data_IF_932387784476
#
_entry.id   IF_932387784476
#
_cell.length_a   1.000
_cell.length_b   1.000
_cell.length_c   1.000
_cell.angle_alpha   90.00
_cell.angle_beta   90.00
_cell.angle_gamma   90.00
#
_symmetry.space_group_name_H-M   'P 1'
#
loop_
_entity.id
_entity.type
_entity.pdbx_description
1 polymer ?
#
# COMPACT_ATOMS: atom_id res chain seq x y z
N UNK A 1 -19.83 -4.18 15.56
CA UNK A 1 -19.28 -5.04 15.51
C UNK A 1 -17.77 -4.71 15.10
N UNK A 2 -16.41 -4.80 15.29
CA UNK A 2 -15.43 -4.29 14.36
C UNK A 2 -14.91 -6.09 14.25
N UNK A 3 -14.27 -6.14 12.34
CA UNK A 3 -13.79 -6.78 11.87
C UNK A 3 -12.29 -6.66 11.32
N UNK A 4 -10.88 -7.24 12.11
CA UNK A 4 -9.94 -7.26 12.18
C UNK A 4 -9.23 -8.31 11.07
N UNK A 5 -8.99 -7.57 10.07
CA UNK A 5 -8.21 -8.15 8.69
C UNK A 5 -7.04 -8.58 8.98
N UNK A 6 -6.46 -7.41 9.20
CA UNK A 6 -4.59 -7.83 9.68
C UNK A 6 -4.53 -6.13 10.33
N UNK A 7 -3.40 -6.71 11.33
CA UNK A 7 -2.95 -6.00 12.30
C UNK A 7 -2.17 -3.84 11.07
N UNK A 8 -2.40 -3.46 11.56
CA UNK A 8 -1.45 -1.83 10.84
C UNK A 8 -0.16 -2.17 10.83
N UNK A 9 0.52 -2.62 11.62
CA UNK A 9 1.70 -2.57 11.80
C UNK A 9 2.60 -3.90 11.29
N UNK A 10 1.81 -4.49 10.32
CA UNK A 10 2.40 -5.77 9.36
C UNK A 10 2.78 -5.19 8.12
N UNK A 11 0.84 -3.98 7.97
CA UNK A 11 1.27 -3.28 7.17
C UNK A 11 2.75 -2.52 6.50
N UNK A 12 2.73 -1.41 7.93
CA UNK A 12 3.66 -0.74 7.96
C UNK A 12 5.31 -1.80 7.67
N UNK A 13 5.69 -2.26 8.11
CA UNK A 13 6.42 -3.33 8.56
C UNK A 13 7.00 -3.37 7.24
N UNK A 14 5.55 -3.90 6.01
CA UNK A 14 6.42 -4.59 4.64
C UNK A 14 6.42 -3.03 3.50
N UNK A 15 5.64 -2.02 3.88
CA UNK A 15 5.86 -0.27 3.59
C UNK A 15 7.52 0.11 3.79
N UNK A 16 8.50 -0.54 5.53
CA UNK A 16 9.34 0.26 5.89
C UNK A 16 10.37 -0.68 4.66
N UNK A 17 10.28 -2.28 4.81
CA UNK A 17 11.06 -3.01 3.73
C UNK A 17 11.20 -1.82 2.04
N UNK A 18 10.12 -1.74 1.71
CA UNK A 18 9.88 -1.01 0.54
C UNK A 18 10.99 0.27 0.33
N UNK A 19 10.71 0.95 2.05
CA UNK A 19 11.55 2.13 1.89
C UNK A 19 13.09 1.81 2.12
N UNK A 20 13.66 1.12 2.63
CA UNK A 20 14.78 0.41 2.43
C UNK A 20 15.40 0.25 1.03
N UNK A 21 14.57 -0.55 0.29
CA UNK A 21 15.11 -0.54 -1.04
C UNK A 21 15.09 0.57 -1.84
N UNK A 22 14.11 1.28 -1.73
CA UNK A 22 14.20 2.99 -2.08
C UNK A 22 15.32 3.30 -1.72
N UNK A 23 16.31 3.67 -0.85
CA UNK A 23 17.26 4.10 -0.37
C UNK A 23 17.97 3.44 -0.83
N UNK A 24 18.44 1.94 -1.20
CA UNK A 24 19.37 1.13 -1.48
C UNK A 24 19.72 1.61 -2.96
N UNK A 25 18.64 1.62 -3.77
CA UNK A 25 18.16 2.12 -5.36
C UNK A 25 18.81 3.55 -5.68
N UNK A 26 19.24 4.48 -4.68
CA UNK A 26 19.94 5.71 -5.14
C UNK A 26 21.38 5.33 -4.86
N UNK A 27 21.88 4.50 -3.85
CA UNK A 27 23.51 4.24 -3.78
C UNK A 27 23.74 3.04 -5.32
N UNK A 28 22.82 2.26 -5.51
CA UNK A 28 22.46 1.47 -7.07
C UNK A 28 22.69 2.20 -8.32
N UNK A 29 21.67 3.38 -8.25
CA UNK A 29 21.76 3.96 -9.48
C UNK A 29 23.02 5.30 -9.22
N UNK A 30 23.66 5.21 -8.17
CA UNK A 30 24.97 5.98 -8.46
C UNK A 30 25.89 5.56 -8.62
N UNK A 31 26.13 4.48 -8.27
CA UNK A 31 27.05 3.82 -8.85
C UNK A 31 27.20 3.57 -10.32
N UNK A 32 25.92 3.49 -10.84
CA UNK A 32 26.20 2.84 -12.01
C UNK A 32 26.25 4.28 -13.20
N UNK A 33 26.05 4.95 -12.73
CA UNK A 33 25.72 6.51 -13.22
C UNK A 33 27.57 7.01 -13.26
N UNK A 34 28.20 6.42 -12.31
CA UNK A 34 30.05 6.81 -11.68
C UNK A 34 29.99 5.33 -12.99
N UNK A 35 30.02 4.68 -13.31
CA UNK A 35 30.49 3.62 -14.01
C UNK A 35 30.52 3.98 -15.40
N UNK A 36 29.13 4.66 -15.66
CA UNK A 36 28.63 4.57 -17.51
C UNK A 36 29.75 6.33 -17.72
N UNK A 37 29.61 7.04 -16.81
CA UNK A 37 30.94 8.48 -17.18
C UNK A 37 32.12 8.27 -16.93
N UNK A 38 32.44 7.00 -16.47
CA UNK A 38 34.28 6.81 -16.63
C UNK A 38 34.19 5.94 -18.09
N UNK A 39 33.49 5.26 -18.08
CA UNK A 39 33.08 4.75 -19.78
C UNK A 39 33.39 4.88 -20.79
N UNK A 40 32.61 6.35 -20.71
CA UNK A 40 31.69 7.20 -21.75
C UNK A 40 32.79 8.66 -21.74
N UNK A 41 33.77 8.45 -20.71
CA UNK A 41 35.07 9.94 -20.34
C UNK A 41 34.02 11.25 -20.28
N UNK A 42 32.58 11.30 -19.88
CA UNK A 42 31.68 12.47 -19.57
C UNK A 42 32.24 12.33 -18.45
N UNK A 43 31.80 14.22 -18.17
CA UNK A 43 31.50 14.77 -16.63
C UNK A 43 30.67 14.49 -16.28
N UNK A 44 29.81 14.37 -14.95
CA UNK A 44 28.52 14.54 -14.44
C UNK A 44 28.21 15.47 -13.83
N UNK A 45 27.40 15.81 -14.21
CA UNK A 45 26.69 17.29 -13.75
C UNK A 45 25.72 16.82 -12.22
N UNK A 46 26.37 17.65 -11.13
CA UNK A 46 25.11 17.77 -10.26
C UNK A 46 23.59 17.21 -10.22
N UNK A 47 23.29 18.18 -11.19
CA UNK A 47 21.65 18.14 -11.52
C UNK A 47 20.84 16.21 -12.17
N UNK A 48 21.72 16.23 -13.07
CA UNK A 48 21.68 14.97 -13.79
C UNK A 48 21.76 14.12 -12.58
N UNK A 49 22.33 14.11 -11.93
CA UNK A 49 22.31 12.43 -10.50
C UNK A 49 21.53 13.10 -9.53
N UNK A 50 21.48 13.95 -9.20
CA UNK A 50 20.03 13.91 -8.82
C UNK A 50 18.43 13.79 -9.18
N UNK A 51 18.49 14.34 -10.31
CA UNK A 51 16.99 13.74 -10.85
C UNK A 51 17.43 12.25 -11.50
N UNK A 52 17.95 11.53 -11.46
CA UNK A 52 18.16 10.74 -11.97
C UNK A 52 18.32 9.12 -10.55
N UNK A 53 18.89 9.87 -9.70
CA UNK A 53 18.73 8.87 -8.20
C UNK A 53 17.27 9.41 -7.97
N UNK A 54 16.58 10.13 -7.96
CA UNK A 54 15.45 10.67 -6.77
C UNK A 54 14.32 9.87 -7.85
N UNK A 55 14.68 9.32 -9.38
CA UNK A 55 13.34 8.51 -9.69
C UNK A 55 12.75 7.46 -9.14
N UNK A 56 14.06 6.35 -8.99
CA UNK A 56 13.51 5.06 -8.91
C UNK A 56 12.88 4.95 -6.88
N UNK A 57 13.23 5.79 -6.33
CA UNK A 57 13.11 5.88 -4.97
C UNK A 57 11.76 6.29 -4.87
N UNK A 58 11.21 7.27 -5.62
CA UNK A 58 9.69 8.47 -5.71
C UNK A 58 9.16 7.11 -6.27
N UNK A 59 9.55 6.15 -7.19
CA UNK A 59 8.86 5.42 -7.86
C UNK A 59 8.79 4.03 -6.58
N UNK A 60 9.10 3.12 -5.44
CA UNK A 60 9.08 2.55 -4.85
C UNK A 60 8.45 2.84 -3.69
N UNK A 61 8.69 4.28 -3.30
CA UNK A 61 7.98 4.97 -2.18
C UNK A 61 6.23 5.07 -2.26
N UNK A 62 5.66 5.31 -3.76
CA UNK A 62 4.61 5.14 -4.35
C UNK A 62 3.74 4.36 -4.30
N UNK A 63 4.45 3.31 -4.81
CA UNK A 63 3.79 2.08 -5.11
C UNK A 63 3.76 1.19 -3.58
N UNK A 64 4.53 1.60 -2.97
CA UNK A 64 4.87 1.00 -1.65
C UNK A 64 3.63 1.99 -0.44
N UNK A 65 3.32 2.77 -0.53
CA UNK A 65 1.94 3.97 -0.31
C UNK A 65 1.06 3.46 -0.04
N UNK A 66 0.48 3.18 -2.21
CA UNK A 66 -0.74 2.83 -2.40
C UNK A 66 -0.93 1.17 -2.69
N UNK A 67 0.02 0.71 -2.13
CA UNK A 67 -0.18 -1.31 -1.85
C UNK A 67 -0.61 -1.55 -0.21
N UNK A 68 0.56 -0.92 0.45
CA UNK A 68 0.37 -0.97 2.03
C UNK A 68 -0.38 0.31 2.53
N UNK A 69 -0.30 1.15 2.48
CA UNK A 69 -0.02 2.32 3.34
C UNK A 69 -1.78 3.10 3.26
N UNK A 70 -2.32 3.40 2.01
CA UNK A 70 -3.81 3.72 1.42
C UNK A 70 -4.64 2.12 1.37
N UNK A 71 -4.97 1.62 2.20
CA UNK A 71 -5.41 0.31 2.52
C UNK A 71 -6.12 0.38 3.78
N UNK A 72 -7.69 0.13 3.64
CA UNK A 72 -8.18 0.02 5.56
C UNK A 72 -7.60 -1.29 5.72
N UNK A 73 -6.87 -1.71 7.39
CA UNK A 73 -6.68 -2.98 7.95
C UNK A 73 -8.09 -3.61 8.91
N UNK A 74 -8.94 -2.47 9.60
CA UNK A 74 -10.27 -3.37 10.07
C UNK A 74 -11.94 -2.30 9.36
N UNK A 75 -12.46 -2.95 9.88
CA UNK A 75 -14.13 -1.93 9.38
C UNK A 75 -14.89 -2.28 10.79
N UNK A 76 -15.81 -1.45 10.69
CA UNK A 76 -17.06 -1.96 11.83
C UNK A 76 -18.32 -1.41 10.82
N UNK A 77 -19.18 -2.94 11.36
CA UNK A 77 -20.72 -2.38 11.10
C UNK A 77 -21.41 -1.21 12.01
N UNK A 78 -22.01 -0.26 11.80
CA UNK A 78 -23.18 0.41 12.62
C UNK A 78 -24.58 -0.16 12.45
N UNK A 79 -25.47 0.39 13.65
CA UNK A 79 -26.74 -0.33 13.60
C UNK A 79 -27.23 -0.31 12.24
N UNK A 80 -26.78 1.19 11.66
CA UNK A 80 -27.98 2.06 10.62
C UNK A 80 -27.29 1.22 9.15
N UNK A 81 -26.68 0.06 8.95
CA UNK A 81 -26.15 -0.78 7.86
C UNK A 81 -24.88 0.21 7.23
N UNK A 82 -23.97 1.41 8.31
CA UNK A 82 -23.39 1.99 7.37
C UNK A 82 -21.83 0.68 8.49
N UNK A 83 -20.60 0.92 6.84
CA UNK A 83 -19.93 0.84 7.40
C UNK A 83 -18.94 2.04 7.39
N UNK A 84 -17.91 1.87 8.74
CA UNK A 84 -16.90 2.11 9.11
C UNK A 84 -15.58 1.86 8.89
N UNK A 85 -14.29 2.10 7.22
CA UNK A 85 -13.28 1.56 7.12
C UNK A 85 -12.18 2.93 8.24
N UNK A 86 -11.15 1.88 8.97
CA UNK A 86 -10.01 2.10 9.73
C UNK A 86 -8.80 1.91 8.81
N UNK A 87 -8.37 2.98 8.66
CA UNK A 87 -6.95 2.97 7.59
C UNK A 87 -5.58 3.41 7.78
N UNK A 88 -4.35 2.12 7.28
CA UNK A 88 -3.09 1.80 8.32
C UNK A 88 -3.01 3.71 8.15
N UNK A 89 -3.00 4.23 6.77
CA UNK A 89 -2.38 5.77 6.56
C UNK A 89 -3.41 6.78 6.22
N UNK A 90 -3.95 8.06 6.68
CA UNK A 90 -2.91 8.72 7.95
C UNK A 90 -3.65 7.89 9.31
N UNK A 91 -2.98 7.47 10.27
CA UNK A 91 -3.28 7.13 11.16
C UNK A 91 -4.38 7.48 11.75
N UNK A 92 -5.48 6.79 12.47
CA UNK A 92 -6.79 7.63 13.12
C UNK A 92 -7.62 8.08 11.79
N UNK A 93 -7.38 8.07 10.15
CA UNK A 93 -8.11 7.81 9.21
C UNK A 93 -9.43 7.15 9.54
N UNK A 94 -10.77 7.65 9.30
CA UNK A 94 -11.96 6.82 9.13
C UNK A 94 -12.73 7.20 7.98
N UNK A 95 -13.16 6.09 7.14
CA UNK A 95 -14.03 6.69 6.20
C UNK A 95 -15.85 5.49 6.25
N UNK A 96 -17.00 6.58 6.41
CA UNK A 96 -17.98 5.77 6.82
C UNK A 96 -18.56 5.94 5.49
N UNK A 97 -19.47 4.63 4.94
CA UNK A 97 -19.96 4.75 3.83
C UNK A 97 -21.24 3.42 3.78
N UNK A 98 -21.80 3.81 3.25
CA UNK A 98 -22.76 2.74 2.73
C UNK A 98 -22.29 1.73 1.58
N UNK A 99 -22.22 0.55 1.95
CA UNK A 99 -21.73 -0.39 1.02
C UNK A 99 -22.83 -0.83 0.08
N UNK A 100 -22.57 -0.65 -1.37
CA UNK A 100 -23.42 -1.40 -2.33
C UNK A 100 -22.81 -2.59 -2.64
N UNK A 101 -22.12 -3.18 -2.76
CA UNK A 101 -21.26 -4.35 -2.54
C UNK A 101 -20.09 -5.25 -2.25
N UNK A 102 -19.96 -6.19 -1.55
CA UNK A 102 -18.29 -6.42 -0.95
C UNK A 102 -18.61 -8.05 -1.99
N UNK A 103 -17.05 -7.48 -2.03
CA UNK A 103 -16.28 -9.13 -2.34
C UNK A 103 -14.69 -9.22 -2.26
N UNK A 104 -14.49 -10.82 -1.94
CA UNK A 104 -13.09 -11.47 -2.18
C UNK A 104 -12.41 -11.34 -3.60
N UNK A 105 -11.61 -10.39 -3.27
CA UNK A 105 -10.26 -11.00 -3.83
C UNK A 105 -9.31 -12.06 -3.58
N UNK A 106 -8.97 -13.11 -4.13
CA UNK A 106 -7.88 -14.20 -4.01
C UNK A 106 -6.41 -13.92 -4.56
N UNK A 107 -5.63 -13.83 -4.17
CA UNK A 107 -4.21 -13.83 -4.36
C UNK A 107 -3.23 -14.53 -3.13
N UNK A 108 -2.21 -14.67 -4.47
CA UNK A 108 -1.16 -15.86 -3.83
C UNK A 108 -0.13 -15.48 -2.48
N UNK A 109 -0.67 -14.63 -2.02
CA UNK A 109 -0.11 -13.96 -0.49
C UNK A 109 -1.74 -13.93 0.21
N UNK A 110 -2.73 -14.33 0.22
CA UNK A 110 -3.91 -14.39 0.89
C UNK A 110 -5.35 -13.82 0.09
N UNK A 111 -5.80 -12.91 0.83
CA UNK A 111 -7.37 -12.40 0.65
C UNK A 111 -7.44 -11.38 0.86
N UNK A 112 -8.01 -10.10 -0.06
CA UNK A 112 -8.19 -8.80 0.26
C UNK A 112 -10.35 -8.71 0.26
N UNK A 113 -10.70 -8.03 0.96
CA UNK A 113 -11.84 -7.62 0.67
C UNK A 113 -11.74 -5.98 -0.12
N UNK A 114 -12.87 -6.13 -1.11
CA UNK A 114 -13.50 -5.07 -1.87
C UNK A 114 -14.50 -4.89 -1.39
N UNK A 115 -14.86 -3.02 -1.61
CA UNK A 115 -15.89 -3.13 -1.04
C UNK A 115 -16.32 -1.22 -2.04
N UNK A 116 -17.58 -2.29 -2.77
CA UNK A 116 -17.91 -0.62 -3.67
C UNK A 116 -19.08 0.16 -2.81
N UNK A 117 -18.68 1.60 -2.67
CA UNK A 117 -19.54 2.38 -2.38
C UNK A 117 -19.85 3.60 -3.40
N UNK A 118 -21.12 3.86 -3.91
CA UNK A 118 -21.08 4.83 -4.99
C UNK A 118 -19.88 4.68 -6.32
N UNK A 119 -19.25 5.43 -6.69
CA UNK A 119 -18.29 5.41 -7.67
C UNK A 119 -16.92 5.11 -7.25
N UNK A 120 -16.81 4.75 -6.02
CA UNK A 120 -15.40 4.14 -5.68
C UNK A 120 -15.19 2.89 -5.05
N UNK A 121 -13.72 2.16 -4.96
CA UNK A 121 -13.43 0.92 -4.43
C UNK A 121 -12.35 1.47 -3.53
N UNK A 122 -12.74 0.55 -2.46
CA UNK A 122 -12.29 0.10 -1.43
C UNK A 122 -11.50 -0.94 -1.25
N UNK A 123 -10.22 -0.86 -1.04
CA UNK A 123 -9.61 -2.45 -0.84
C UNK A 123 -8.93 -2.47 0.44
N UNK A 124 -9.17 -3.86 0.90
CA UNK A 124 -8.40 -3.68 2.18
C UNK A 124 -7.04 -4.30 2.50
N UNK A 125 -6.47 -4.52 3.62
CA UNK A 125 -5.23 -4.75 3.35
C UNK A 125 -4.96 -6.83 3.43
N UNK A 126 -4.19 -7.65 2.71
CA UNK A 126 -4.50 -8.33 2.94
C UNK A 126 -4.26 -9.35 3.74
N UNK A 127 -5.42 -10.52 4.14
CA UNK A 127 -5.33 -11.10 4.84
C UNK A 127 -4.67 -12.32 4.74
N UNK A 128 -4.06 -13.19 5.38
CA UNK A 128 -3.55 -14.69 5.21
C UNK A 128 -4.59 -15.79 5.22
N UNK A 129 -5.79 -15.50 6.37
CA UNK A 129 -7.07 -16.54 6.34
C UNK A 129 -8.30 -16.07 5.79
N UNK A 130 -8.28 -16.84 4.82
CA UNK A 130 -9.06 -16.59 3.68
C UNK A 130 -11.04 -16.70 4.53
N UNK A 131 -10.70 -17.42 5.59
CA UNK A 131 -11.66 -17.63 6.68
C UNK A 131 -12.43 -16.24 7.06
N UNK A 132 -11.47 -15.19 7.30
CA UNK A 132 -11.51 -13.88 7.85
C UNK A 132 -12.22 -13.25 6.75
N UNK A 133 -11.35 -12.99 5.88
CA UNK A 133 -11.94 -12.47 4.26
C UNK A 133 -13.83 -13.01 4.25
N UNK A 134 -13.83 -14.25 4.09
CA UNK A 134 -15.32 -14.26 4.38
C UNK A 134 -16.61 -14.00 4.97
N UNK A 135 -16.10 -14.12 5.95
CA UNK A 135 -16.69 -13.74 7.34
C UNK A 135 -16.93 -12.14 7.50
N UNK A 136 -16.11 -11.55 6.77
CA UNK A 136 -16.03 -10.16 6.62
C UNK A 136 -16.94 -9.35 5.88
N UNK A 137 -16.99 -10.23 4.61
CA UNK A 137 -17.87 -9.82 3.55
C UNK A 137 -19.20 -10.64 3.70
N UNK A 138 -19.41 -11.63 4.10
CA UNK A 138 -20.75 -12.20 4.88
C UNK A 138 -21.37 -11.36 5.80
N UNK A 139 -20.41 -10.47 6.44
CA UNK A 139 -21.21 -9.73 7.45
C UNK A 139 -21.58 -7.98 6.98
N UNK A 140 -21.46 -7.91 5.82
CA UNK A 140 -21.67 -6.73 5.01
C UNK A 140 -23.03 -6.62 4.11
#
# INVERSE_FOLDING_TARGET
MEILLLEPEVSWGKFKILAWFAALSIVLVYVVLRVEAYMKFKSLTVKSIVFKCSFLPVLFLTVGYLEHLDRFYSFAIQPNGNVILNYVFPEGKKVALEPEKAWISHDRAGCAVYIKAQAEHYKSVMSIRVSKCRQAVDAI
#
